data_IF_729886359965
#
_entry.id   IF_729886359965
#
_cell.length_a   1.000
_cell.length_b   1.000
_cell.length_c   1.000
_cell.angle_alpha   90.00
_cell.angle_beta   90.00
_cell.angle_gamma   90.00
#
_symmetry.space_group_name_H-M   'P 1'
#
loop_
_entity.id
_entity.type
_entity.pdbx_description
1 polymer ?
#
# COMPACT_ATOMS: atom_id res chain seq x y z
N UNK A 1 -12.32 7.99 -19.90
CA UNK A 1 -12.01 8.84 -18.59
C UNK A 1 -11.70 10.35 -18.56
N UNK A 2 -12.47 11.10 -17.87
CA UNK A 2 -12.04 12.67 -18.02
C UNK A 2 -10.88 12.96 -17.05
N UNK A 3 -9.80 13.91 -17.10
CA UNK A 3 -8.99 14.08 -16.05
C UNK A 3 -9.87 15.57 -15.45
N UNK A 4 -9.79 15.21 -14.15
CA UNK A 4 -10.02 16.07 -12.90
C UNK A 4 -9.33 16.12 -12.48
N UNK A 5 -8.95 17.86 -12.11
CA UNK A 5 -8.09 18.96 -11.76
C UNK A 5 -8.09 18.62 -10.18
N UNK A 6 -9.43 18.83 -9.31
CA UNK A 6 -9.29 18.38 -7.60
C UNK A 6 -9.20 16.79 -7.70
N UNK A 7 -8.68 15.76 -8.26
CA UNK A 7 -8.25 14.60 -8.16
C UNK A 7 -6.16 14.46 -8.50
N UNK A 8 -6.58 15.06 -9.35
CA UNK A 8 -4.77 15.47 -9.57
C UNK A 8 -4.52 15.73 -8.03
N UNK A 9 -5.10 17.18 -7.53
CA UNK A 9 -4.59 17.48 -6.76
C UNK A 9 -4.48 16.82 -5.45
N UNK A 10 -5.37 16.25 -5.20
CA UNK A 10 -5.53 15.25 -4.22
C UNK A 10 -4.32 14.15 -3.97
N UNK A 11 -4.12 13.65 -5.28
CA UNK A 11 -2.97 12.70 -5.38
C UNK A 11 -1.40 13.50 -4.97
N UNK A 12 -1.60 14.27 -5.66
CA UNK A 12 -0.17 15.59 -5.88
C UNK A 12 -0.17 15.56 -4.25
N UNK A 13 -1.52 15.86 -3.05
CA UNK A 13 -0.89 16.63 -2.21
C UNK A 13 -0.54 15.39 -1.47
N UNK A 14 -0.71 14.12 -1.33
CA UNK A 14 -0.31 13.24 -0.59
C UNK A 14 1.58 12.53 -1.10
N UNK A 15 1.63 13.20 -2.47
CA UNK A 15 3.06 13.21 -2.70
C UNK A 15 3.98 14.01 -2.15
N UNK A 16 3.21 15.28 -2.12
CA UNK A 16 4.04 16.66 -1.69
C UNK A 16 4.26 16.29 0.01
N UNK A 17 3.48 15.88 1.10
CA UNK A 17 3.95 15.60 2.00
C UNK A 17 5.56 14.60 2.50
N UNK A 18 5.82 13.69 1.01
CA UNK A 18 6.61 13.33 1.38
C UNK A 18 8.31 13.59 0.45
N UNK A 19 7.99 14.78 0.47
CA UNK A 19 8.89 15.64 -0.45
C UNK A 19 10.43 15.54 -0.12
N UNK A 20 11.22 15.06 -0.95
CA UNK A 20 12.72 15.12 -0.36
C UNK A 20 12.81 13.66 -0.05
N UNK A 21 11.80 12.69 -0.02
CA UNK A 21 11.90 11.27 -0.31
C UNK A 21 12.77 10.91 -1.89
N UNK A 22 14.19 9.92 -2.11
CA UNK A 22 14.32 10.11 -3.51
C UNK A 22 13.33 8.87 -4.04
N UNK A 23 14.09 8.66 -5.33
CA UNK A 23 13.21 7.60 -5.93
C UNK A 23 14.25 6.00 -6.08
N UNK A 24 13.49 5.30 -5.29
CA UNK A 24 14.34 4.29 -4.82
C UNK A 24 13.40 2.73 -5.39
N UNK A 25 13.87 2.39 -5.97
CA UNK A 25 13.53 0.61 -6.80
C UNK A 25 13.15 -0.27 -6.11
N UNK A 26 12.64 -0.68 -5.11
CA UNK A 26 12.03 -1.62 -3.91
C UNK A 26 12.90 -2.64 -4.18
N UNK A 27 13.54 -3.05 -2.46
CA UNK A 27 14.65 -3.41 -2.87
C UNK A 27 14.03 -5.15 -2.81
N UNK A 28 14.81 -6.15 -3.72
CA UNK A 28 14.83 -7.47 -3.27
C UNK A 28 15.33 -8.05 -1.93
N UNK A 29 15.02 -8.70 -1.26
CA UNK A 29 15.14 -9.75 -0.34
C UNK A 29 15.04 -11.23 -0.47
N UNK A 30 16.38 -11.66 -0.60
CA UNK A 30 16.63 -12.80 -0.67
C UNK A 30 16.16 -13.84 0.79
N UNK A 31 15.77 -15.06 0.79
CA UNK A 31 16.39 -16.15 1.88
C UNK A 31 17.74 -16.51 1.96
N UNK A 32 18.53 -16.07 2.40
CA UNK A 32 20.00 -17.12 2.70
C UNK A 32 19.69 -18.91 3.78
N UNK A 33 18.59 -19.51 2.67
CA UNK A 33 18.63 -20.63 3.14
C UNK A 33 20.23 -21.08 3.13
N UNK A 34 19.85 -22.38 4.38
CA UNK A 34 21.17 -22.71 4.66
C UNK A 34 22.74 -22.44 4.93
N UNK A 35 23.12 -22.34 6.36
CA UNK A 35 23.99 -22.10 6.55
C UNK A 35 24.09 -21.39 7.96
N UNK A 36 23.80 -20.55 8.75
CA UNK A 36 24.04 -19.67 10.22
C UNK A 36 23.06 -19.51 10.68
N UNK A 37 22.34 -20.04 11.65
CA UNK A 37 21.12 -20.04 12.87
C UNK A 37 21.39 -18.61 13.42
N UNK A 38 21.22 -17.42 12.67
CA UNK A 38 20.91 -15.98 13.59
C UNK A 38 19.23 -16.47 14.27
N UNK A 39 19.26 -16.11 15.21
CA UNK A 39 18.15 -16.12 16.29
C UNK A 39 17.10 -15.05 15.79
N UNK A 40 17.12 -14.28 14.81
CA UNK A 40 16.14 -13.61 14.26
C UNK A 40 15.44 -13.84 13.19
N UNK A 41 13.74 -14.13 13.08
CA UNK A 41 12.76 -13.77 12.36
C UNK A 41 12.43 -13.53 11.18
N UNK A 42 13.61 -12.88 10.32
CA UNK A 42 14.15 -12.04 9.35
C UNK A 42 14.45 -13.22 7.83
N UNK A 43 14.81 -14.68 8.52
CA UNK A 43 15.13 -15.33 7.48
C UNK A 43 14.33 -16.27 6.56
N UNK A 44 13.55 -15.87 6.50
CA UNK A 44 12.27 -16.94 5.79
C UNK A 44 11.04 -16.02 4.46
N UNK A 45 11.50 -14.61 4.23
CA UNK A 45 11.29 -13.60 3.26
C UNK A 45 12.14 -13.44 2.54
N UNK A 46 11.75 -13.86 0.93
CA UNK A 46 12.07 -14.13 -0.64
C UNK A 46 11.01 -13.16 -1.40
N UNK A 47 11.80 -11.97 -1.19
CA UNK A 47 10.23 -10.99 -2.30
C UNK A 47 10.99 -9.51 -2.31
N UNK A 48 9.92 -8.71 -2.69
CA UNK A 48 10.36 -7.39 -3.38
C UNK A 48 9.52 -6.24 -2.00
N UNK A 49 10.02 -5.58 -1.52
CA UNK A 49 9.44 -4.42 -0.21
C UNK A 49 9.80 -2.98 -0.71
N UNK A 50 8.90 -2.38 -0.33
CA UNK A 50 9.03 -0.87 -0.37
C UNK A 50 10.04 -0.21 0.46
N UNK A 51 11.26 0.28 -0.07
CA UNK A 51 12.06 1.45 1.27
C UNK A 51 11.36 2.06 1.67
N UNK A 52 12.07 2.13 2.85
CA UNK A 52 11.56 3.23 4.04
C UNK A 52 11.83 4.52 3.76
N UNK A 53 11.34 5.20 4.59
CA UNK A 53 11.44 6.86 4.39
C UNK A 53 12.73 6.76 4.69
N UNK A 54 13.75 7.77 3.97
CA UNK A 54 14.89 8.33 4.44
C UNK A 54 15.10 9.17 6.02
N UNK A 55 16.22 8.97 6.22
CA UNK A 55 16.55 9.12 7.86
C UNK A 55 16.06 10.98 7.74
N UNK A 56 17.07 11.58 6.38
CA UNK A 56 16.70 12.90 6.31
C UNK A 56 15.75 13.58 6.17
N UNK A 57 14.40 12.87 5.60
CA UNK A 57 13.10 13.01 5.66
C UNK A 57 13.11 13.00 7.21
N UNK A 58 12.96 13.68 8.00
CA UNK A 58 12.57 13.34 9.08
C UNK A 58 11.61 13.93 9.50
N UNK A 59 11.00 13.10 10.73
CA UNK A 59 8.79 13.59 11.01
C UNK A 59 8.49 14.63 11.37
N UNK A 60 9.55 16.23 11.87
CA UNK A 60 9.64 17.39 11.81
C UNK A 60 9.10 18.40 10.32
N UNK A 61 10.21 17.43 9.29
CA UNK A 61 10.36 17.60 7.77
C UNK A 61 8.91 17.40 7.14
N UNK A 62 8.28 16.23 8.08
CA UNK A 62 7.18 15.55 6.90
C UNK A 62 5.84 16.60 7.70
N UNK A 63 5.80 16.92 8.74
CA UNK A 63 4.97 17.80 9.61
C UNK A 63 4.63 19.36 8.46
N UNK A 64 5.71 19.14 8.58
CA UNK A 64 5.91 20.84 7.75
C UNK A 64 5.22 20.84 6.28
N UNK A 65 5.84 19.46 5.64
CA UNK A 65 4.92 19.24 4.68
C UNK A 65 3.93 19.32 4.14
N UNK A 66 3.41 18.53 5.45
CA UNK A 66 1.32 18.57 5.83
C UNK A 66 1.15 19.45 6.07
N UNK A 67 1.42 20.60 6.56
CA UNK A 67 1.22 21.57 7.24
C UNK A 67 1.06 22.78 5.92
N UNK A 68 2.09 22.74 4.71
CA UNK A 68 2.08 22.90 4.03
C UNK A 68 1.01 23.06 2.63
N UNK A 69 1.11 21.50 2.29
CA UNK A 69 -0.27 21.16 1.66
C UNK A 69 -1.80 21.76 2.71
N UNK A 70 -2.16 21.57 3.70
CA UNK A 70 -3.26 21.67 4.68
C UNK A 70 -3.71 23.18 4.31
N UNK A 71 -2.59 24.22 4.50
CA UNK A 71 -2.46 25.68 4.46
C UNK A 71 -3.26 26.14 2.64
N UNK A 72 -2.60 25.31 1.63
CA UNK A 72 -2.98 25.51 0.57
C UNK A 72 -3.87 25.24 0.29
N UNK A 73 -4.54 24.53 0.95
CA UNK A 73 -6.02 23.86 0.77
C UNK A 73 -7.31 24.57 1.69
N UNK A 74 -6.41 25.71 2.51
CA UNK A 74 -7.82 26.16 3.33
C UNK A 74 -7.96 25.60 4.84
N UNK A 75 -7.04 24.15 5.07
CA UNK A 75 -7.61 23.22 5.74
C UNK A 75 -6.49 23.95 7.51
N UNK A 76 -7.27 23.41 8.31
CA UNK A 76 -6.29 24.21 9.98
C UNK A 76 -5.41 23.30 9.84
N UNK A 77 -3.65 23.61 9.92
CA UNK A 77 -2.79 22.77 10.13
C UNK A 77 -3.10 22.04 11.14
N UNK A 78 -2.23 21.15 11.64
CA UNK A 78 -2.32 19.88 12.22
C UNK A 78 -1.00 20.35 13.11
N UNK A 79 -1.09 20.02 14.46
CA UNK A 79 -0.51 20.34 15.55
C UNK A 79 1.12 19.23 15.59
N UNK A 80 0.36 17.72 15.00
CA UNK A 80 1.02 17.23 15.58
C UNK A 80 0.64 15.92 14.28
N UNK A 81 2.27 14.99 13.97
CA UNK A 81 1.40 13.39 12.84
C UNK A 81 0.26 12.63 13.69
N UNK A 82 -0.37 11.82 13.43
CA UNK A 82 -1.24 10.94 14.01
C UNK A 82 -0.45 9.86 12.98
N UNK A 83 -0.16 8.92 14.68
CA UNK A 83 0.74 7.33 14.67
C UNK A 83 2.18 7.71 13.97
N UNK A 84 2.43 6.68 13.06
CA UNK A 84 3.58 7.30 11.80
C UNK A 84 2.95 7.06 10.58
N UNK A 85 2.80 8.55 10.24
CA UNK A 85 2.01 8.98 8.86
C UNK A 85 0.99 8.54 8.11
N UNK A 86 0.12 8.23 9.74
CA UNK A 86 -1.76 8.49 9.47
C UNK A 86 -2.15 10.09 8.46
N UNK A 87 -2.68 9.78 6.61
CA UNK A 87 -2.69 10.71 6.65
C UNK A 87 -4.40 10.52 6.12
N UNK A 88 -5.05 11.86 6.41
CA UNK A 88 -6.41 11.62 5.86
C UNK A 88 -6.38 12.80 4.72
N UNK A 89 -7.38 12.04 3.44
CA UNK A 89 -7.64 12.92 2.75
C UNK A 89 -9.57 12.56 2.46
N UNK A 90 -10.29 13.66 2.79
CA UNK A 90 -11.57 13.85 2.47
C UNK A 90 -12.00 14.48 1.07
N UNK A 91 -13.01 13.25 0.28
CA UNK A 91 -13.68 14.30 -0.83
C UNK A 91 -15.19 13.78 -0.13
N UNK A 92 -15.79 14.38 -1.33
CA UNK A 92 -17.17 14.34 -1.42
C UNK A 92 -17.95 13.15 -1.95
N UNK A 93 -19.20 12.37 -1.39
CA UNK A 93 -19.21 11.21 -2.24
C UNK A 93 -19.47 11.56 -3.59
N UNK A 94 -19.15 10.31 -4.37
CA UNK A 94 -19.70 10.09 -5.99
C UNK A 94 -18.30 11.32 -6.57
N UNK A 95 -17.53 11.54 -5.93
CA UNK A 95 -16.59 12.59 -6.77
C UNK A 95 -15.09 11.55 -7.06
N UNK A 96 -15.15 10.17 -7.27
CA UNK A 96 -14.36 9.11 -7.50
C UNK A 96 -13.11 9.35 -6.79
N UNK A 97 -13.54 9.01 -5.31
CA UNK A 97 -12.27 8.06 -4.07
C UNK A 97 -11.46 7.38 -5.12
N UNK A 98 -12.00 6.41 -5.45
CA UNK A 98 -11.60 4.93 -5.78
C UNK A 98 -10.47 5.80 -6.81
N UNK A 99 -11.12 6.29 -7.91
CA UNK A 99 -9.78 6.97 -8.95
C UNK A 99 -8.95 7.37 -8.68
N UNK A 100 -9.11 8.45 -7.72
CA UNK A 100 -8.16 9.08 -6.59
C UNK A 100 -7.12 8.56 -5.93
N UNK A 101 -7.63 7.35 -5.25
CA UNK A 101 -6.56 6.94 -4.30
C UNK A 101 -5.75 5.69 -5.17
N UNK A 102 -5.87 5.38 -6.78
CA UNK A 102 -5.04 4.53 -7.71
C UNK A 102 -4.62 5.60 -8.22
N UNK A 103 -4.88 6.89 -8.53
CA UNK A 103 -4.04 7.47 -9.31
C UNK A 103 -2.64 7.92 -8.23
N UNK A 104 -3.12 8.08 -6.95
CA UNK A 104 -2.00 8.32 -5.88
C UNK A 104 -0.59 7.24 -5.74
N UNK A 105 -1.45 5.57 -5.70
CA UNK A 105 -0.88 4.57 -6.20
C UNK A 105 0.62 5.54 -7.04
N UNK A 106 -0.30 5.03 -8.08
CA UNK A 106 0.70 5.61 -9.29
C UNK A 106 1.89 6.20 -9.36
N UNK A 107 1.32 7.74 -8.69
CA UNK A 107 1.76 8.78 -8.20
C UNK A 107 2.98 8.49 -7.39
N UNK A 108 2.97 7.87 -6.17
CA UNK A 108 3.84 7.32 -5.27
C UNK A 108 4.78 6.52 -5.75
N UNK A 109 4.30 5.70 -6.72
CA UNK A 109 5.34 5.08 -7.25
C UNK A 109 6.00 5.83 -8.26
N UNK A 110 5.95 6.54 -8.92
CA UNK A 110 6.68 7.59 -10.07
C UNK A 110 7.33 8.61 -9.11
N UNK A 111 7.53 8.77 -8.13
CA UNK A 111 7.80 9.58 -7.32
C UNK A 111 9.28 9.07 -6.37
N UNK A 112 8.35 7.73 -5.89
CA UNK A 112 9.65 7.53 -4.85
C UNK A 112 9.40 6.17 -5.07
N UNK A 113 9.09 5.59 -6.18
CA UNK A 113 9.28 4.39 -6.03
C UNK A 113 8.68 2.56 -5.88
N UNK A 114 7.54 2.93 -4.96
CA UNK A 114 6.53 2.34 -3.76
C UNK A 114 5.75 1.73 -4.79
N UNK A 115 5.97 0.29 -4.59
CA UNK A 115 5.07 -0.69 -5.10
C UNK A 115 4.11 -1.47 -4.25
N UNK A 116 4.23 -1.74 -2.92
CA UNK A 116 3.07 -2.92 -2.36
C UNK A 116 1.88 -1.60 -1.86
N UNK A 117 0.71 -2.10 -2.44
CA UNK A 117 0.09 -1.05 -1.46
C UNK A 117 -1.06 -2.18 -1.04
N UNK A 118 -2.01 -1.98 -0.11
CA UNK A 118 -3.29 -2.81 0.60
C UNK A 118 -4.09 -1.74 0.69
N UNK A 119 -5.25 -2.28 -0.12
CA UNK A 119 -6.79 -1.26 0.42
C UNK A 119 -7.50 -1.74 1.33
N UNK A 120 -7.21 -1.77 2.58
CA UNK A 120 -8.24 -2.34 3.37
C UNK A 120 -10.14 -1.36 3.65
N UNK A 121 -10.88 -2.51 3.33
CA UNK A 121 -12.57 -2.42 2.93
C UNK A 121 -12.96 -2.75 4.54
N UNK A 122 -14.58 -2.23 4.72
CA UNK A 122 -15.06 -2.09 5.47
C UNK A 122 -15.86 -3.43 5.15
N UNK A 123 -16.48 -3.30 4.16
CA UNK A 123 -17.46 -4.64 3.80
C UNK A 123 -17.36 -5.34 2.14
N UNK A 124 -17.59 -6.54 1.92
CA UNK A 124 -17.87 -7.10 0.78
C UNK A 124 -18.04 -6.34 -0.27
N UNK A 125 -19.13 -5.75 -0.06
CA UNK A 125 -19.56 -5.00 -1.34
C UNK A 125 -19.01 -3.74 -1.11
N UNK A 126 -18.05 -3.02 -0.88
CA UNK A 126 -17.24 -2.35 -1.33
C UNK A 126 -15.70 -2.75 -1.72
N UNK A 127 -15.14 -4.03 -1.53
CA UNK A 127 -14.60 -4.85 -1.86
C UNK A 127 -14.37 -5.41 -3.27
N UNK A 128 -16.07 -5.62 -3.98
CA UNK A 128 -16.25 -5.93 -5.11
C UNK A 128 -16.17 -4.94 -6.03
N UNK A 129 -16.54 -3.46 -5.16
CA UNK A 129 -16.55 -1.96 -5.88
C UNK A 129 -15.36 -1.73 -6.18
N UNK A 130 -14.31 -1.68 -5.24
CA UNK A 130 -12.77 -1.52 -5.24
C UNK A 130 -12.17 -2.27 -6.16
N UNK A 131 -12.72 -3.30 -6.62
CA UNK A 131 -12.05 -4.25 -7.55
C UNK A 131 -12.64 -4.32 -8.92
N UNK A 132 -13.72 -3.98 -8.89
CA UNK A 132 -14.13 -3.91 -10.47
C UNK A 132 -13.94 -2.11 -10.74
N UNK A 133 -13.13 -0.97 -9.98
CA UNK A 133 -13.13 -0.31 -9.89
C UNK A 133 -10.92 -0.26 -10.52
N UNK A 134 -10.33 -0.96 -10.43
CA UNK A 134 -9.38 -1.35 -10.78
C UNK A 134 -9.39 -2.16 -12.37
N UNK A 135 -10.13 -2.72 -12.71
CA UNK A 135 -10.47 -3.96 -13.51
C UNK A 135 -10.67 -2.46 -14.62
N UNK A 136 -11.97 -1.27 -14.78
CA UNK A 136 -12.12 -0.63 -15.79
C UNK A 136 -10.93 0.58 -15.74
N UNK A 137 -10.48 1.07 -14.48
CA UNK A 137 -9.56 1.99 -14.56
C UNK A 137 -8.44 1.63 -15.06
N UNK A 138 -7.47 0.53 -15.30
CA UNK A 138 -6.37 -0.38 -15.77
C UNK A 138 -5.92 0.03 -16.95
N UNK A 139 -6.48 0.34 -17.85
CA UNK A 139 -6.46 0.65 -19.54
C UNK A 139 -5.76 1.64 -19.06
N UNK A 140 -6.62 2.80 -18.82
CA UNK A 140 -6.36 4.59 -18.69
C UNK A 140 -5.54 4.47 -18.17
N UNK A 141 -5.09 3.89 -17.03
CA UNK A 141 -3.81 4.25 -16.08
C UNK A 141 -2.56 3.72 -16.68
N UNK A 142 -2.45 2.60 -17.55
CA UNK A 142 -1.54 2.17 -18.14
C UNK A 142 -1.30 2.78 -19.25
N UNK A 143 -1.86 3.44 -20.15
CA UNK A 143 -1.71 4.48 -21.28
C UNK A 143 -0.97 5.94 -20.33
N UNK A 144 -1.70 6.29 -19.13
CA UNK A 144 -0.94 7.44 -18.58
C UNK A 144 0.35 7.35 -18.01
N UNK A 145 0.46 6.02 -17.05
CA UNK A 145 1.96 5.73 -16.74
C UNK A 145 2.70 4.78 -17.28
N UNK A 146 2.38 4.18 -18.36
CA UNK A 146 3.41 2.70 -18.59
C UNK A 146 3.31 1.88 -18.17
N UNK A 147 2.48 2.08 -17.35
CA UNK A 147 2.27 0.66 -16.65
C UNK A 147 1.50 0.13 -15.83
N UNK A 148 1.27 -0.96 -15.49
CA UNK A 148 -0.05 -1.38 -15.23
C UNK A 148 0.14 -2.12 -13.47
N UNK A 149 -0.97 -1.77 -12.67
CA UNK A 149 -1.17 -2.50 -11.39
C UNK A 149 -1.66 -4.03 -11.26
N UNK A 150 -1.07 -4.78 -11.04
CA UNK A 150 -1.41 -6.28 -10.57
C UNK A 150 -2.24 -6.10 -8.86
N UNK A 151 -3.41 -6.17 -8.94
CA UNK A 151 -4.67 -6.08 -8.30
C UNK A 151 -5.00 -7.77 -7.75
N UNK A 152 -5.34 -8.19 -6.47
CA UNK A 152 -6.47 -9.24 -6.05
C UNK A 152 -6.91 -8.86 -4.68
N UNK A 153 -7.79 -9.72 -4.76
CA UNK A 153 -8.68 -9.56 -3.73
C UNK A 153 -7.88 -11.03 -2.58
N UNK A 154 -8.10 -10.68 -0.99
CA UNK A 154 -7.03 -11.53 0.15
C UNK A 154 -8.28 -12.26 0.01
N UNK A 155 -8.25 -14.07 -0.10
CA UNK A 155 -8.57 -15.01 0.31
C UNK A 155 -7.85 -15.77 0.94
N UNK A 156 -8.27 -16.37 1.92
CA UNK A 156 -7.44 -17.45 3.19
C UNK A 156 -7.42 -18.65 2.39
N UNK A 157 -8.20 -19.21 1.31
CA UNK A 157 -7.49 -20.11 0.77
C UNK A 157 -6.80 -20.43 -0.19
N UNK A 158 -6.52 -19.20 -1.06
CA UNK A 158 -5.26 -19.09 -2.07
C UNK A 158 -4.32 -18.24 -1.50
N UNK A 159 -3.29 -18.70 -0.67
CA UNK A 159 -2.49 -17.93 -0.47
C UNK A 159 -1.05 -17.94 -1.51
N UNK A 160 -1.05 -18.26 -2.29
CA UNK A 160 -0.08 -18.22 -3.46
C UNK A 160 -0.12 -17.08 -4.21
N UNK A 161 -1.61 -16.22 -3.92
CA UNK A 161 -1.55 -14.45 -4.29
C UNK A 161 -0.59 -13.74 -3.27
N UNK A 162 -0.57 -13.89 -1.91
CA UNK A 162 0.42 -13.34 -1.48
C UNK A 162 1.66 -13.38 -1.62
N UNK A 163 2.29 -14.75 -2.09
CA UNK A 163 3.73 -15.12 -2.79
C UNK A 163 3.79 -14.30 -3.73
N UNK A 164 3.05 -14.24 -4.67
CA UNK A 164 2.92 -13.26 -5.94
C UNK A 164 3.67 -12.05 -5.78
N UNK A 165 2.11 -11.29 -4.32
CA UNK A 165 2.54 -10.31 -4.35
C UNK A 165 4.05 -10.35 -3.26
N UNK A 166 4.16 -10.54 -3.10
CA UNK A 166 5.88 -10.89 -2.84
C UNK A 166 6.76 -10.69 -3.48
N UNK A 167 6.16 -11.59 -4.26
CA UNK A 167 7.46 -11.77 -5.51
C UNK A 167 7.85 -10.83 -6.64
N UNK A 168 6.78 -10.15 -7.14
CA UNK A 168 6.19 -9.16 -8.09
C UNK A 168 6.96 -7.84 -7.50
N UNK A 169 7.85 -7.42 -8.70
CA UNK A 169 8.71 -5.87 -8.48
C UNK A 169 7.90 -4.63 -8.69
N UNK A 170 6.62 -5.16 -9.73
CA UNK A 170 5.51 -4.54 -10.10
C UNK A 170 4.99 -3.38 -9.31
N UNK A 171 3.44 -2.95 -9.46
CA UNK A 171 2.77 -2.21 -8.72
C UNK A 171 1.98 -3.73 -8.36
N UNK A 172 2.01 -3.99 -7.13
CA UNK A 172 0.69 -4.97 -6.71
C UNK A 172 -0.07 -4.07 -5.57
N UNK A 173 -1.25 -4.41 -5.44
CA UNK A 173 -2.48 -4.05 -5.09
C UNK A 173 -3.36 -5.30 -4.21
N UNK A 174 -2.85 -5.48 -2.94
CA UNK A 174 -4.17 -6.78 -2.27
C UNK A 174 -5.51 -5.85 -1.58
N UNK A 175 -6.20 -6.04 -1.99
CA UNK A 175 -8.21 -5.57 -1.13
C UNK A 175 -8.26 -6.46 -0.46
N UNK A 176 -8.44 -6.11 0.61
CA UNK A 176 -8.82 -6.92 2.26
C UNK A 176 -10.22 -6.82 2.81
N UNK A 177 -10.68 -7.37 3.42
CA UNK A 177 -11.16 -6.72 4.08
C UNK A 177 -11.04 -6.63 5.56
N UNK A 178 -11.11 -5.42 6.14
CA UNK A 178 -10.93 -5.35 7.83
C UNK A 178 -10.90 -6.57 8.66
N UNK A 179 -12.55 -6.92 8.47
CA UNK A 179 -12.66 -8.50 9.29
C UNK A 179 -11.68 -9.39 9.22
N UNK A 180 -10.51 -9.36 8.66
CA UNK A 180 -9.78 -10.66 8.28
C UNK A 180 -8.93 -10.05 8.86
N UNK A 181 -8.56 -9.32 9.38
CA UNK A 181 -7.03 -8.64 10.88
C UNK A 181 -7.92 -8.88 12.13
N UNK A 182 -9.69 -9.23 12.86
CA UNK A 182 -9.98 -9.29 13.39
C UNK A 182 -9.79 -10.93 14.06
N UNK A 183 -9.40 -11.07 15.84
CA UNK A 183 -9.40 -12.20 15.88
C UNK A 183 -9.91 -12.76 16.50
N UNK A 184 -11.85 -12.26 16.32
CA UNK A 184 -12.77 -13.44 16.35
C UNK A 184 -13.25 -13.95 15.09
N UNK A 185 -13.00 -15.36 14.63
CA UNK A 185 -13.56 -16.18 14.16
C UNK A 185 -12.81 -17.24 13.20
N UNK A 186 -13.13 -18.06 12.83
CA UNK A 186 -12.03 -19.08 12.07
C UNK A 186 -10.85 -18.90 10.89
N UNK A 187 -12.43 -18.18 10.50
CA UNK A 187 -10.89 -17.39 8.95
C UNK A 187 -9.93 -16.13 9.32
N UNK A 188 -10.48 -15.70 10.30
CA UNK A 188 -9.85 -14.25 10.71
C UNK A 188 -8.29 -14.82 11.47
N UNK A 189 -8.25 -16.41 12.07
CA UNK A 189 -7.45 -16.09 12.09
C UNK A 189 -5.81 -16.65 11.70
N UNK A 190 -6.83 -17.36 10.46
CA UNK A 190 -5.81 -17.75 9.35
C UNK A 190 -4.50 -16.65 9.19
N UNK A 191 -4.84 -15.67 9.01
CA UNK A 191 -3.90 -14.94 8.81
C UNK A 191 -2.85 -14.17 9.65
N UNK A 192 -3.25 -14.89 10.55
CA UNK A 192 -1.99 -14.95 11.89
C UNK A 192 -1.35 -16.39 12.40
N UNK A 193 -1.89 -17.64 11.35
CA UNK A 193 -1.58 -18.70 11.75
C UNK A 193 -0.44 -19.20 10.82
N UNK A 194 0.25 -19.94 11.28
CA UNK A 194 1.48 -20.73 11.10
C UNK A 194 0.61 -21.66 9.90
N UNK A 195 0.43 -21.70 8.67
CA UNK A 195 -0.01 -22.43 7.60
C UNK A 195 0.50 -23.61 7.09
N UNK A 196 0.65 -25.10 7.04
CA UNK A 196 1.37 -25.87 6.42
C UNK A 196 1.45 -25.68 4.55
N UNK A 197 0.15 -25.68 4.45
CA UNK A 197 0.12 -24.92 2.91
C UNK A 197 0.89 -23.93 2.11
N UNK A 198 1.18 -23.14 3.45
CA UNK A 198 1.81 -21.86 2.97
C UNK A 198 3.63 -22.16 3.66
N UNK A 199 4.18 -23.24 3.67
CA UNK A 199 5.71 -23.54 4.35
C UNK A 199 5.61 -22.91 5.98
N UNK A 200 4.75 -23.27 6.52
CA UNK A 200 4.67 -23.02 7.82
C UNK A 200 4.71 -21.47 8.41
N UNK A 201 4.83 -20.42 7.38
CA UNK A 201 4.85 -19.18 7.33
C UNK A 201 3.15 -18.71 7.79
N UNK A 202 3.39 -17.93 8.38
CA UNK A 202 2.30 -16.49 8.94
C UNK A 202 1.66 -15.34 7.46
N UNK A 203 1.07 -15.66 7.02
CA UNK A 203 0.29 -15.03 5.92
C UNK A 203 0.90 -13.12 6.10
N UNK A 204 0.73 -13.10 7.28
CA UNK A 204 0.39 -11.39 8.11
C UNK A 204 1.88 -11.11 8.33
N UNK A 205 2.84 -12.44 8.55
CA UNK A 205 4.69 -11.94 8.36
C UNK A 205 4.79 -11.44 6.81
N UNK A 206 4.55 -12.35 5.48
CA UNK A 206 4.89 -12.65 4.50
C UNK A 206 4.68 -10.86 4.02
N UNK A 207 3.28 -10.41 4.43
CA UNK A 207 2.65 -8.92 3.94
C UNK A 207 3.24 -7.90 4.70
N UNK A 208 3.26 -7.81 6.01
CA UNK A 208 4.55 -6.92 6.62
C UNK A 208 5.76 -6.91 6.13
N UNK A 209 6.55 -8.11 5.51
CA UNK A 209 7.57 -7.77 5.26
C UNK A 209 7.98 -7.11 3.69
N UNK A 210 6.64 -6.94 3.21
CA UNK A 210 7.03 -5.94 1.59
C UNK A 210 6.93 -4.86 2.60
N UNK A 211 6.59 -4.06 3.20
CA UNK A 211 6.88 -2.87 4.23
C UNK A 211 5.17 -1.88 3.12
N UNK A 212 4.19 -2.81 2.78
CA UNK A 212 3.15 -1.43 2.28
C UNK A 212 2.51 -0.70 2.45
N UNK A 213 2.07 0.05 2.31
CA UNK A 213 0.98 1.77 2.02
C UNK A 213 -0.13 0.76 2.12
N UNK A 214 -0.80 1.59 3.62
CA UNK A 214 -2.48 1.28 3.31
C UNK A 214 -3.24 2.32 3.23
N UNK A 215 -4.37 1.81 2.31
CA UNK A 215 -5.08 2.47 1.88
C UNK A 215 -6.56 2.55 2.84
#
# INVERSE_FOLDING_TARGET
>A
FKHQKFQADAAKAVVDVFAGQPYLTPTYMMDRGYGQQTITDEEDFTGWRNERIVPELSDKLILEHLQKVQRTNQIKPSDRLEGRYNLTIEMETGVGKTYTYIKTMYELNKHYGWSKFIVVVPSIAIREGVYKSFQVTQEHFAEEYGKKIRFFIYNSAQLTEIDRFASDSSINVMIINSQAFNAKGKDARRIYMKLDEFRSRRPIDIIAKTNPILI
#
